data_IF_978476331465
#
_entry.id   IF_978476331465
#
_cell.length_a   1.000
_cell.length_b   1.000
_cell.length_c   1.000
_cell.angle_alpha   90.00
_cell.angle_beta   90.00
_cell.angle_gamma   90.00
#
_symmetry.space_group_name_H-M   'P 1'
#
loop_
_entity.id
_entity.type
_entity.pdbx_description
1 polymer ?
#
# COMPACT_ATOMS: atom_id res chain seq x y z
N UNK A 1 -18.53 -19.29 4.84
CA UNK A 1 -19.00 -19.17 5.72
C UNK A 1 -19.86 -20.44 6.13
N UNK A 2 -21.32 -19.82 6.02
CA UNK A 2 -22.47 -20.57 5.74
C UNK A 2 -22.44 -22.03 5.39
N UNK A 3 -22.15 -22.50 4.04
CA UNK A 3 -21.99 -23.65 3.51
C UNK A 3 -21.11 -24.76 4.34
N UNK A 4 -20.41 -23.98 5.50
CA UNK A 4 -19.30 -24.97 6.28
C UNK A 4 -20.14 -24.83 7.57
N UNK A 5 -21.61 -24.84 7.75
CA UNK A 5 -22.34 -25.39 8.75
C UNK A 5 -21.96 -24.15 10.29
N UNK A 6 -21.46 -22.58 9.08
CA UNK A 6 -21.57 -21.66 10.20
C UNK A 6 -23.01 -20.92 10.31
N UNK A 7 -23.46 -20.71 11.76
CA UNK A 7 -25.27 -19.98 11.01
C UNK A 7 -25.16 -18.64 11.32
N UNK A 8 -23.99 -18.52 12.78
CA UNK A 8 -24.00 -17.22 13.20
C UNK A 8 -23.03 -16.06 12.48
N UNK A 9 -22.94 -15.89 11.23
CA UNK A 9 -22.21 -15.10 9.78
C UNK A 9 -23.38 -13.54 10.08
N UNK A 10 -22.48 -12.42 10.20
CA UNK A 10 -23.27 -11.16 9.52
C UNK A 10 -22.21 -10.59 8.79
N UNK A 11 -22.41 -9.73 8.56
CA UNK A 11 -22.06 -8.51 7.12
C UNK A 11 -22.09 -7.04 7.35
N UNK A 12 -21.48 -6.46 6.96
CA UNK A 12 -21.74 -5.09 7.09
C UNK A 12 -22.37 -4.70 6.13
N UNK A 13 -23.71 -4.18 5.72
CA UNK A 13 -24.72 -3.93 5.15
C UNK A 13 -23.68 -2.79 4.41
N UNK A 14 -23.57 -2.35 3.04
CA UNK A 14 -22.84 -1.55 2.56
C UNK A 14 -21.56 -1.36 2.59
N UNK A 15 -21.15 -2.47 3.44
CA UNK A 15 -19.68 -1.79 3.95
C UNK A 15 -18.89 -1.10 4.75
N UNK A 16 -17.71 -0.60 4.53
CA UNK A 16 -16.99 0.54 5.80
C UNK A 16 -17.37 1.92 5.12
N UNK A 17 -17.61 2.06 3.95
CA UNK A 17 -17.95 3.40 3.78
C UNK A 17 -19.24 3.99 4.24
N UNK A 18 -20.54 3.08 4.02
CA UNK A 18 -21.81 3.47 4.76
C UNK A 18 -22.20 3.31 6.07
N UNK A 19 -21.17 2.17 6.66
CA UNK A 19 -20.95 1.79 8.11
C UNK A 19 -20.36 3.57 9.00
N UNK A 20 -19.26 4.16 8.00
CA UNK A 20 -19.12 5.81 8.47
C UNK A 20 -20.00 6.68 8.75
N UNK A 21 -20.61 6.36 7.74
CA UNK A 21 -21.93 7.48 6.97
C UNK A 21 -22.92 7.50 7.85
N UNK A 22 -23.49 5.84 7.80
CA UNK A 22 -24.27 6.16 9.07
C UNK A 22 -24.19 6.28 10.71
N UNK A 23 -23.35 6.16 10.88
CA UNK A 23 -22.57 6.61 12.27
C UNK A 23 -22.13 7.67 12.68
N UNK A 24 -21.82 8.52 11.79
CA UNK A 24 -21.98 10.23 11.89
C UNK A 24 -23.04 10.46 11.62
N UNK A 25 -24.22 10.43 11.19
CA UNK A 25 -25.66 10.68 10.95
C UNK A 25 -26.41 10.24 11.95
N UNK A 26 -26.51 8.73 12.76
CA UNK A 26 -26.76 8.86 13.95
C UNK A 26 -26.20 9.05 14.89
N UNK A 27 -24.97 10.04 15.37
CA UNK A 27 -24.07 10.62 16.31
C UNK A 27 -22.91 9.56 16.91
N UNK A 28 -23.48 8.22 16.44
CA UNK A 28 -22.76 7.30 16.60
C UNK A 28 -21.39 7.08 16.93
N UNK A 29 -20.21 6.68 17.60
CA UNK A 29 -18.74 6.92 17.73
C UNK A 29 -19.10 5.86 16.69
N UNK A 30 -17.27 6.38 15.30
CA UNK A 30 -17.18 5.61 14.59
C UNK A 30 -15.73 5.31 15.14
N UNK A 31 -15.90 3.57 14.83
CA UNK A 31 -14.86 2.32 16.03
C UNK A 31 -14.04 2.11 14.92
N UNK A 32 -14.02 2.75 13.49
CA UNK A 32 -12.45 2.60 11.83
C UNK A 32 -11.70 3.54 12.47
N UNK A 33 -10.90 2.82 12.19
CA UNK A 33 -9.24 3.63 12.68
C UNK A 33 -7.93 3.64 11.31
N UNK A 34 -7.83 4.48 10.96
CA UNK A 34 -7.55 5.53 10.12
C UNK A 34 -8.29 5.45 8.06
N UNK A 35 -7.23 4.69 7.91
CA UNK A 35 -7.94 5.19 6.20
C UNK A 35 -8.36 3.81 5.28
N UNK A 36 -9.42 3.82 4.89
CA UNK A 36 -9.84 2.77 4.10
C UNK A 36 -9.34 2.72 2.92
N UNK A 37 -8.80 1.89 2.01
CA UNK A 37 -8.30 1.47 0.85
C UNK A 37 -9.22 1.79 -0.01
N UNK A 38 -9.44 2.08 -0.63
CA UNK A 38 -10.87 2.08 -2.23
C UNK A 38 -9.66 1.97 -3.59
N UNK A 39 -10.41 1.23 -4.27
CA UNK A 39 -10.06 0.85 -5.66
C UNK A 39 -10.08 1.73 -6.74
N UNK A 40 -9.90 2.73 -6.88
CA UNK A 40 -9.63 4.11 -7.63
C UNK A 40 -8.47 4.83 -7.64
N UNK A 41 -8.29 5.73 -8.08
CA UNK A 41 -7.67 7.17 -8.32
C UNK A 41 -7.43 7.52 -7.00
N UNK A 42 -8.05 7.65 -6.07
CA UNK A 42 -8.16 8.10 -4.66
C UNK A 42 -7.13 7.25 -3.53
N UNK A 43 -7.06 6.04 -3.89
CA UNK A 43 -5.85 5.32 -3.38
C UNK A 43 -6.41 5.07 -1.73
N UNK A 44 -7.22 5.67 -0.76
CA UNK A 44 -8.00 5.70 0.42
C UNK A 44 -9.03 7.01 0.54
N UNK A 45 -10.07 6.78 1.53
CA UNK A 45 -10.92 7.38 2.11
C UNK A 45 -10.67 7.66 3.29
N UNK A 46 -10.42 8.60 3.91
CA UNK A 46 -10.37 9.02 5.27
C UNK A 46 -11.28 8.55 6.36
N UNK A 47 -11.03 7.95 7.41
CA UNK A 47 -12.42 8.05 8.03
C UNK A 47 -11.84 8.33 9.31
N UNK A 48 -10.72 8.19 9.83
CA UNK A 48 -10.24 8.88 11.09
C UNK A 48 -8.91 9.29 10.51
N UNK A 49 -8.04 10.44 11.92
CA UNK A 49 -6.66 10.89 11.90
C UNK A 49 -5.39 9.94 12.14
N UNK A 50 -6.26 9.16 12.36
CA UNK A 50 -5.05 7.70 13.11
C UNK A 50 -4.44 7.63 12.01
N UNK A 51 -2.81 7.41 11.83
CA UNK A 51 -1.95 6.72 10.96
C UNK A 51 -1.51 5.30 11.18
N UNK A 52 -1.94 4.49 10.88
CA UNK A 52 -1.42 3.35 11.68
C UNK A 52 -0.32 2.28 10.67
N UNK A 53 -0.20 3.21 9.53
CA UNK A 53 0.90 2.61 8.41
C UNK A 53 2.04 3.13 8.55
N UNK A 54 3.41 2.90 8.15
CA UNK A 54 4.52 3.64 8.13
C UNK A 54 5.02 3.09 6.46
N UNK A 55 5.70 4.49 6.41
CA UNK A 55 6.73 4.27 4.85
C UNK A 55 7.37 3.18 4.80
N UNK A 56 6.97 2.33 3.66
CA UNK A 56 7.72 1.02 3.76
C UNK A 56 9.61 1.38 3.01
N UNK A 57 9.86 2.10 2.87
CA UNK A 57 11.55 2.97 2.67
C UNK A 57 11.97 3.02 3.71
N UNK A 58 11.81 4.33 4.75
CA UNK A 58 12.49 5.04 5.99
C UNK A 58 11.71 4.34 7.36
N UNK A 59 9.98 4.02 7.29
CA UNK A 59 9.69 3.93 7.95
C UNK A 59 9.20 5.24 9.25
N UNK A 60 9.16 5.72 8.78
CA UNK A 60 8.07 7.24 8.81
C UNK A 60 6.81 6.99 9.02
N UNK A 61 5.72 7.17 9.73
CA UNK A 61 4.34 7.14 9.73
C UNK A 61 3.79 8.14 8.44
N UNK A 62 3.30 6.92 8.11
CA UNK A 62 2.17 7.62 6.69
C UNK A 62 1.64 6.58 5.83
N UNK A 63 0.39 6.55 5.46
CA UNK A 63 -0.59 5.33 4.56
C UNK A 63 -0.62 5.92 3.16
N UNK A 64 -0.11 6.89 2.75
CA UNK A 64 -0.39 7.08 1.79
C UNK A 64 0.12 5.80 0.42
N UNK A 65 -0.74 5.44 0.09
CA UNK A 65 -0.44 4.40 -0.78
C UNK A 65 -0.53 4.91 -2.29
N UNK A 66 0.50 4.48 -2.91
CA UNK A 66 1.27 4.73 -3.87
C UNK A 66 1.41 3.21 -4.86
N UNK A 67 1.56 3.63 -6.58
CA UNK A 67 2.01 2.29 -7.21
C UNK A 67 3.46 2.51 -7.62
N UNK A 68 4.20 2.15 -7.51
CA UNK A 68 5.94 2.01 -7.61
C UNK A 68 5.99 2.74 -9.92
N UNK A 69 6.22 4.11 -10.14
CA UNK A 69 6.38 4.44 -10.64
C UNK A 69 7.37 3.76 -12.38
N UNK A 70 8.55 2.53 -11.57
CA UNK A 70 8.75 1.76 -12.41
C UNK A 70 7.65 0.92 -13.39
N UNK A 71 7.17 1.17 -14.99
CA UNK A 71 6.38 0.32 -15.18
C UNK A 71 6.28 -1.28 -15.00
N UNK A 72 7.76 -1.40 -15.06
CA UNK A 72 8.02 -3.21 -14.98
C UNK A 72 7.84 -3.32 -13.85
N UNK A 73 7.64 -2.68 -12.46
CA UNK A 73 7.18 -2.97 -11.33
C UNK A 73 5.75 -3.40 -10.99
N UNK A 74 4.83 -2.41 -11.08
CA UNK A 74 3.77 -2.06 -10.81
C UNK A 74 3.31 -2.27 -9.05
N UNK A 75 3.85 -1.85 -8.05
CA UNK A 75 4.77 -2.31 -7.04
C UNK A 75 3.39 -1.59 -6.22
N UNK A 76 2.21 -1.91 -5.72
CA UNK A 76 1.30 -0.98 -4.37
C UNK A 76 2.05 -1.08 -3.40
N UNK A 77 2.44 0.31 -2.59
CA UNK A 77 3.33 0.30 -2.00
C UNK A 77 2.69 1.67 -0.63
N UNK A 78 3.40 1.98 0.23
CA UNK A 78 3.26 3.10 1.11
C UNK A 78 4.25 3.87 1.16
N UNK A 79 4.02 5.50 0.85
CA UNK A 79 5.51 6.13 0.99
C UNK A 79 5.35 7.34 1.50
N UNK A 80 5.77 7.69 1.91
CA UNK A 80 5.99 9.14 2.34
C UNK A 80 6.51 10.46 1.41
N UNK A 81 5.80 11.20 1.30
CA UNK A 81 6.76 12.84 0.42
C UNK A 81 8.14 13.07 0.10
N UNK A 82 8.78 12.64 1.62
CA UNK A 82 9.87 13.09 1.15
C UNK A 82 10.79 11.98 0.62
N UNK A 83 10.36 10.39 0.70
CA UNK A 83 10.82 9.23 0.11
C UNK A 83 10.47 9.31 -1.12
N UNK A 84 9.23 9.52 -1.45
CA UNK A 84 8.61 9.80 -2.85
C UNK A 84 9.71 10.52 -3.70
N UNK A 85 10.11 11.66 -3.31
CA UNK A 85 11.19 13.09 -3.95
C UNK A 85 12.31 11.91 -3.97
N UNK A 86 12.91 11.44 -3.14
CA UNK A 86 14.36 11.14 -2.94
C UNK A 86 13.94 10.00 -4.10
N UNK A 87 13.22 8.91 -3.87
CA UNK A 87 13.12 7.66 -5.20
C UNK A 87 12.04 8.13 -6.43
N UNK A 88 12.09 9.40 -6.80
CA UNK A 88 11.10 9.66 -7.86
C UNK A 88 9.86 8.84 -7.78
N UNK A 89 9.18 8.63 -6.81
CA UNK A 89 8.18 7.74 -6.88
C UNK A 89 8.30 6.42 -7.01
N UNK A 90 9.28 5.86 -7.00
CA UNK A 90 9.46 4.40 -7.10
C UNK A 90 10.04 3.68 -5.75
N UNK A 91 9.71 2.27 -5.37
CA UNK A 91 10.01 1.45 -4.41
C UNK A 91 11.45 1.31 -3.93
N UNK A 92 12.31 1.54 -4.74
CA UNK A 92 13.46 1.24 -4.53
C UNK A 92 14.61 1.86 -5.55
N UNK A 93 16.18 1.83 -4.56
CA UNK A 93 16.82 2.46 -5.98
C UNK A 93 17.14 1.87 -6.97
N UNK A 94 17.03 0.15 -7.56
CA UNK A 94 16.78 -0.27 -8.62
C UNK A 94 15.54 0.31 -9.34
N UNK A 95 14.56 0.27 -8.98
CA UNK A 95 13.24 0.95 -10.04
C UNK A 95 13.32 2.24 -9.74
N UNK A 96 13.82 2.92 -9.24
CA UNK A 96 14.96 4.34 -9.74
C UNK A 96 15.88 4.52 -11.33
N UNK A 97 16.53 3.70 -11.09
CA UNK A 97 17.71 3.38 -11.70
C UNK A 97 17.38 2.50 -13.04
N UNK A 98 15.85 1.68 -12.62
CA UNK A 98 15.70 1.26 -14.56
C UNK A 98 14.41 2.27 -15.03
N UNK A 99 13.86 3.31 -14.23
CA UNK A 99 12.93 3.54 -14.70
C UNK A 99 13.72 5.15 -15.52
N UNK A 100 14.64 5.70 -15.22
CA UNK A 100 15.19 6.51 -15.87
C UNK A 100 16.15 5.74 -17.02
N UNK A 101 16.11 4.87 -17.63
CA UNK A 101 16.89 4.07 -18.40
C UNK A 101 15.98 4.10 -20.01
N UNK A 102 16.64 4.70 -21.11
CA UNK A 102 16.43 4.59 -22.20
C UNK A 102 14.91 3.93 -22.67
N UNK A 103 14.21 3.69 -23.49
CA UNK A 103 12.98 2.65 -23.18
C UNK A 103 13.23 1.19 -23.63
N UNK A 104 14.39 1.08 -24.15
CA UNK A 104 14.90 0.30 -25.30
C UNK A 104 15.59 -1.04 -24.16
N UNK A 105 16.53 -0.37 -23.27
CA UNK A 105 16.76 -0.74 -21.99
C UNK A 105 16.14 -0.93 -21.13
N UNK A 106 15.07 -0.72 -21.19
CA UNK A 106 13.91 -0.61 -19.79
C UNK A 106 13.28 -1.95 -20.47
N UNK A 107 13.03 -2.24 -21.59
CA UNK A 107 12.92 -3.57 -22.24
C UNK A 107 13.63 -4.81 -22.20
N UNK A 108 14.83 -4.32 -22.34
CA UNK A 108 15.85 -5.42 -22.31
C UNK A 108 15.81 -6.41 -20.52
N UNK A 109 15.81 -5.36 -20.00
CA UNK A 109 16.33 -5.22 -18.24
C UNK A 109 15.13 -6.10 -18.00
N UNK A 110 13.61 -5.86 -18.23
CA UNK A 110 12.32 -6.76 -18.14
C UNK A 110 12.49 -8.01 -18.97
N UNK A 111 12.78 -8.05 -20.00
CA UNK A 111 12.57 -9.57 -20.71
C UNK A 111 13.37 -10.35 -20.10
N UNK A 112 12.16 -11.87 -19.79
CA UNK A 112 12.33 -12.97 -19.15
C UNK A 112 12.18 -12.91 -17.57
N UNK A 113 11.71 -11.62 -17.06
CA UNK A 113 11.26 -11.63 -15.75
C UNK A 113 10.05 -11.80 -15.51
N UNK A 114 9.70 -12.86 -14.37
CA UNK A 114 8.14 -13.20 -14.04
C UNK A 114 7.41 -12.25 -13.58
N UNK A 115 6.32 -12.26 -13.82
CA UNK A 115 4.90 -10.93 -13.57
C UNK A 115 4.23 -11.53 -12.15
N UNK A 116 4.70 -12.52 -11.33
CA UNK A 116 4.43 -13.19 -10.22
C UNK A 116 3.96 -11.62 -9.42
N UNK A 117 3.01 -12.04 -8.39
CA UNK A 117 2.14 -11.03 -7.73
C UNK A 117 3.26 -10.81 -6.63
N UNK A 118 2.76 -9.52 -7.10
CA UNK A 118 3.73 -8.15 -6.66
C UNK A 118 3.35 -7.96 -4.97
N UNK A 119 3.33 -8.70 -3.89
CA UNK A 119 2.95 -8.55 -2.36
C UNK A 119 3.94 -7.96 -2.07
N UNK A 120 4.16 -6.60 -1.41
CA UNK A 120 4.99 -6.21 -0.55
C UNK A 120 4.82 -7.21 0.91
N UNK A 121 5.89 -7.68 1.60
CA UNK A 121 6.10 -8.45 2.40
C UNK A 121 7.09 -7.89 3.15
N UNK A 122 6.62 -7.40 4.38
CA UNK A 122 7.78 -6.89 4.92
C UNK A 122 8.64 -8.39 6.11
N UNK A 123 7.91 -9.51 6.32
CA UNK A 123 8.62 -10.77 6.45
C UNK A 123 9.32 -11.86 5.72
N UNK A 124 9.57 -11.20 4.11
CA UNK A 124 10.13 -11.67 2.83
C UNK A 124 10.85 -10.89 2.02
N UNK A 125 11.49 -9.92 3.39
CA UNK A 125 12.44 -8.83 2.04
C UNK A 125 12.28 -8.40 1.07
N UNK A 126 10.78 -8.04 0.57
CA UNK A 126 10.59 -7.79 -1.41
C UNK A 126 11.01 -6.00 -1.35
N UNK A 127 11.48 -5.37 -0.30
CA UNK A 127 12.13 -4.25 -0.90
C UNK A 127 13.67 -4.54 -0.42
N UNK A 128 14.11 -4.45 -1.59
CA UNK A 128 15.57 -4.30 -1.82
C UNK A 128 16.26 -3.45 -1.92
N UNK A 129 15.31 -2.72 -0.98
CA UNK A 129 16.34 -0.68 -0.65
C UNK A 129 17.56 -1.41 0.37
N UNK A 130 18.65 -0.85 -0.29
CA UNK A 130 19.81 -1.21 0.11
C UNK A 130 20.12 -0.11 1.30
N UNK A 131 19.03 -0.08 2.28
CA UNK A 131 18.54 0.45 3.48
C UNK A 131 18.02 -0.68 4.31
N UNK A 132 18.66 -1.52 5.31
CA UNK A 132 17.82 -2.22 5.99
C UNK A 132 16.55 -1.93 7.08
N UNK A 133 15.66 -2.71 6.58
CA UNK A 133 14.31 -2.14 7.59
C UNK A 133 14.91 -2.43 9.19
N UNK A 134 14.94 -0.81 9.88
CA UNK A 134 15.11 -1.53 11.30
C UNK A 134 14.24 -2.80 11.93
N UNK A 135 14.30 -3.27 13.17
CA UNK A 135 13.46 -4.46 13.37
C UNK A 135 12.44 -3.37 14.37
N UNK A 136 11.27 -4.20 14.26
CA UNK A 136 10.62 -3.36 15.50
C UNK A 136 10.74 -3.27 16.80
N UNK A 137 11.82 -4.06 17.02
CA UNK A 137 11.84 -4.41 18.74
C UNK A 137 13.34 -2.86 19.06
N UNK A 138 13.69 -2.83 17.73
CA UNK A 138 14.52 -1.52 18.08
C UNK A 138 13.88 0.10 18.34
#
# INVERSE_FOLDING_TARGET
>A
MKHNGFNKVWHIEGGIIEYARKAREQGLPVRFIGKNFVFDERMGERISDEIIAHCHQCGAPCDSHTNCKNDGCHLLFIQCPVCAEKYKGCCSEICCEESALPPEEQRRRRAGRENGNKIFNKSRGRLNTTLGIPDPTE
#
